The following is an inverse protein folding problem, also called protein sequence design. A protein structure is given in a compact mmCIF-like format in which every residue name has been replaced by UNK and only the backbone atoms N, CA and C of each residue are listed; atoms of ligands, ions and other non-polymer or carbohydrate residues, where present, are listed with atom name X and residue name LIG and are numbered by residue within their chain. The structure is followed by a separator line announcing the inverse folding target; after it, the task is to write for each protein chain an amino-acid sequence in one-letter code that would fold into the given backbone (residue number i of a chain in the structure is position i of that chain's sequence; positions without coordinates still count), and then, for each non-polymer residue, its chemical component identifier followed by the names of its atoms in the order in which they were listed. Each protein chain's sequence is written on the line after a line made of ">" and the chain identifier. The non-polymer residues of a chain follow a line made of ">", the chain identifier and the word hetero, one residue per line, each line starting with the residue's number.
data_IF_155219333164
#
_entry.id   IF_155219333164
#
_cell.length_a   1.000
_cell.length_b   1.000
_cell.length_c   1.000
_cell.angle_alpha   90.00
_cell.angle_beta   90.00
_cell.angle_gamma   90.00
#
_symmetry.space_group_name_H-M   'P 1'
#
loop_
_entity.id
_entity.type
_entity.pdbx_description
1 polymer ?
#
# COMPACT_ATOMS: atom_id res chain seq x y z
N UNK A 1 4.98 -4.65 1.89
CA UNK A 1 6.44 -4.98 1.23
C UNK A 1 7.42 -6.21 2.48
N UNK A 2 7.99 -6.27 1.83
CA UNK A 2 9.14 -7.18 2.75
C UNK A 2 9.92 -5.82 3.90
N UNK A 3 10.23 -6.50 5.14
CA UNK A 3 10.55 -5.85 6.07
C UNK A 3 12.09 -5.30 5.72
N UNK A 4 12.57 -6.35 5.41
CA UNK A 4 13.99 -5.51 4.92
C UNK A 4 14.39 -4.64 3.89
N UNK A 5 13.28 -4.33 3.31
CA UNK A 5 13.59 -3.11 1.95
C UNK A 5 13.63 -1.64 3.18
N UNK A 6 14.76 -0.76 2.90
CA UNK A 6 14.38 0.69 3.16
C UNK A 6 13.15 1.66 2.68
N UNK A 7 12.59 2.25 3.31
CA UNK A 7 11.72 3.22 3.08
C UNK A 7 11.81 3.91 1.98
N UNK A 8 13.02 4.27 1.31
CA UNK A 8 13.19 4.61 0.22
C UNK A 8 13.18 3.80 -1.13
N UNK A 9 13.06 2.84 -0.80
CA UNK A 9 12.98 1.68 -1.95
C UNK A 9 11.68 1.37 -1.75
N UNK A 10 10.78 1.26 -0.91
CA UNK A 10 9.72 0.65 -0.94
C UNK A 10 9.30 2.12 -1.51
N UNK A 11 9.40 3.56 -1.33
CA UNK A 11 9.13 4.50 -2.21
C UNK A 11 9.19 4.22 -3.85
N UNK A 12 10.31 3.91 -4.01
CA UNK A 12 10.53 3.79 -5.67
C UNK A 12 9.58 2.74 -6.02
N UNK A 13 9.81 1.36 -5.66
CA UNK A 13 8.69 0.45 -6.02
C UNK A 13 7.76 0.60 -6.18
N UNK A 14 6.82 1.12 -5.17
CA UNK A 14 5.18 2.18 -5.64
C UNK A 14 5.31 3.29 -6.17
N UNK A 15 6.29 4.05 -6.76
CA UNK A 15 6.28 5.24 -7.90
C UNK A 15 6.55 4.08 -9.13
N UNK A 16 7.02 2.77 -9.37
CA UNK A 16 6.79 2.24 -10.87
C UNK A 16 5.14 1.80 -10.63
N UNK A 17 4.66 1.14 -9.73
CA UNK A 17 3.73 0.95 -10.00
C UNK A 17 2.56 1.95 -10.06
N UNK A 18 2.47 3.25 -9.98
CA UNK A 18 2.01 4.44 -9.72
C UNK A 18 1.88 4.46 -11.46
N UNK A 19 3.52 4.76 -12.21
CA UNK A 19 3.87 5.14 -13.34
C UNK A 19 3.08 3.89 -14.03
N UNK A 20 2.99 2.98 -14.24
CA UNK A 20 2.09 1.55 -14.67
C UNK A 20 0.77 2.16 -14.68
N UNK A 21 -0.08 2.65 -13.66
CA UNK A 21 -1.51 2.71 -13.96
C UNK A 21 -1.54 4.39 -14.90
N UNK A 22 -0.63 5.27 -14.43
CA UNK A 22 -0.81 6.21 -15.62
C UNK A 22 -0.81 6.23 -16.97
N UNK A 23 -0.25 4.62 -17.27
CA UNK A 23 -0.21 4.53 -18.94
C UNK A 23 -1.59 4.12 -18.78
N UNK A 24 -2.32 3.48 -18.23
CA UNK A 24 -4.06 3.43 -18.18
C UNK A 24 -4.86 4.39 -18.55
N UNK A 25 -4.48 5.48 -18.29
CA UNK A 25 -4.89 6.81 -18.50
C UNK A 25 -6.06 6.92 -17.02
N UNK A 26 -5.32 6.17 -15.94
CA UNK A 26 -5.57 5.79 -13.94
C UNK A 26 -5.21 7.27 -13.45
N UNK A 27 -6.12 7.40 -12.35
CA UNK A 27 -5.38 8.78 -11.57
C UNK A 27 -5.21 8.41 -10.43
N UNK A 28 -4.41 8.52 -9.64
CA UNK A 28 -3.74 8.57 -8.35
C UNK A 28 -4.17 9.58 -7.45
N UNK A 29 -5.74 9.21 -6.54
CA UNK A 29 -6.21 9.81 -5.45
C UNK A 29 -5.35 10.49 -4.28
N UNK A 30 -5.24 9.16 -3.88
CA UNK A 30 -4.41 9.15 -2.21
C UNK A 30 -3.44 8.27 -2.48
N UNK A 31 -1.82 8.56 -1.88
CA UNK A 31 -1.19 7.84 -1.57
C UNK A 31 -0.52 8.02 -0.07
N UNK A 32 -0.48 6.61 0.54
CA UNK A 32 -0.07 6.63 2.01
C UNK A 32 0.90 5.52 2.41
N UNK A 33 2.06 6.21 2.90
CA UNK A 33 2.48 4.94 3.63
C UNK A 33 2.54 5.20 4.84
N UNK A 34 2.19 3.82 5.64
CA UNK A 34 1.55 3.83 6.71
C UNK A 34 2.99 3.21 7.81
N UNK A 35 3.93 3.03 7.12
CA UNK A 35 5.59 2.82 7.52
C UNK A 35 5.29 1.28 8.28
N UNK A 36 6.47 0.35 8.78
CA UNK A 36 6.87 -1.02 9.11
C UNK A 36 5.92 -1.23 10.13
N UNK A 37 5.43 -2.20 9.88
CA UNK A 37 4.24 -2.84 10.96
C UNK A 37 4.14 -4.43 11.77
N UNK A 38 3.69 -4.85 12.69
CA UNK A 38 3.98 -6.56 12.63
C UNK A 38 2.71 -6.69 12.04
N UNK A 39 2.85 -8.15 11.50
CA UNK A 39 2.08 -8.80 10.78
C UNK A 39 1.67 -10.04 11.81
N UNK A 40 -0.01 -9.98 11.58
CA UNK A 40 -0.45 -11.00 13.01
C UNK A 40 -0.01 -12.35 12.91
N UNK A 41 0.14 -13.09 11.75
CA UNK A 41 1.71 -14.24 11.41
C UNK A 41 2.58 -13.89 10.59
N UNK A 42 3.10 -15.08 10.76
CA UNK A 42 4.61 -14.88 9.79
C UNK A 42 4.27 -15.05 8.00
N UNK A 43 4.59 -14.09 7.22
CA UNK A 43 4.17 -14.24 5.51
C UNK A 43 5.37 -14.37 4.86
N UNK A 44 5.83 -15.46 4.11
CA UNK A 44 6.95 -15.47 3.44
C UNK A 44 8.16 -15.13 4.26
N UNK A 45 8.41 -16.12 5.53
CA UNK A 45 9.35 -15.86 6.38
C UNK A 45 9.78 -14.31 6.69
N UNK A 46 8.30 -13.35 6.95
CA UNK A 46 8.93 -11.88 6.92
C UNK A 46 7.85 -11.97 8.85
N UNK A 47 8.16 -11.21 9.48
CA UNK A 47 7.23 -10.61 10.90
C UNK A 47 6.79 -10.01 10.74
N UNK A 48 7.55 -8.49 9.81
CA UNK A 48 6.84 -7.05 10.12
C UNK A 48 6.76 -6.94 8.41
N UNK A 49 5.97 -5.82 7.96
CA UNK A 49 5.89 -5.39 6.58
C UNK A 49 5.64 -4.02 6.49
N UNK A 50 6.07 -3.88 5.39
CA UNK A 50 5.57 -2.14 5.24
C UNK A 50 4.15 -1.81 4.55
N UNK A 51 3.25 -1.44 5.04
CA UNK A 51 1.83 -0.99 4.55
C UNK A 51 1.70 0.42 3.72
N UNK A 52 1.58 0.76 2.71
CA UNK A 52 0.88 1.44 1.48
C UNK A 52 0.08 1.38 1.03
N UNK A 53 -0.92 2.39 1.33
CA UNK A 53 -2.00 2.44 0.57
C UNK A 53 -2.50 3.11 -0.86
N UNK A 54 -2.89 2.89 -1.49
CA UNK A 54 -3.31 3.78 -2.60
C UNK A 54 -4.51 3.86 -3.15
N UNK A 55 -5.16 4.75 -3.09
CA UNK A 55 -6.79 5.68 -3.68
C UNK A 55 -6.27 5.86 -5.14
N UNK A 56 -6.89 4.90 -5.79
CA UNK A 56 -6.74 4.90 -7.47
C UNK A 56 -8.29 4.96 -8.00
N UNK A 57 -8.44 6.27 -8.79
CA UNK A 57 -9.60 5.79 -9.87
C UNK A 57 -9.08 5.21 -10.84
N UNK A 58 -9.33 4.04 -11.58
CA UNK A 58 -8.68 3.30 -12.62
C UNK A 58 -9.60 2.24 -13.08
N UNK A 59 -9.74 2.24 -14.39
CA UNK A 59 -10.66 0.81 -15.24
C UNK A 59 -10.11 -0.57 -14.64
N UNK A 60 -10.83 -1.52 -14.57
CA UNK A 60 -10.78 -2.59 -14.33
C UNK A 60 -9.53 -3.30 -15.39
N UNK A 61 -9.43 -3.02 -16.61
CA UNK A 61 -7.94 -3.45 -16.94
C UNK A 61 -6.29 -3.16 -16.73
N UNK A 62 -6.63 -1.74 -15.94
CA UNK A 62 -5.41 -1.21 -15.20
C UNK A 62 -4.91 -1.87 -13.77
N UNK A 63 -6.35 -1.98 -13.27
CA UNK A 63 -6.48 -3.23 -11.73
C UNK A 63 -5.64 -4.72 -12.11
N UNK A 64 -6.09 -5.21 -13.27
CA UNK A 64 -5.76 -6.45 -13.64
C UNK A 64 -4.52 -6.19 -14.14
N UNK A 65 -3.59 -5.10 -14.40
CA UNK A 65 -2.09 -5.16 -14.95
C UNK A 65 -1.66 -4.98 -13.96
N UNK A 66 -1.87 -3.92 -13.16
CA UNK A 66 -1.41 -3.43 -11.40
C UNK A 66 -1.31 -5.11 -10.64
N UNK A 67 -2.53 -5.90 -10.74
CA UNK A 67 -2.38 -7.20 -9.57
C UNK A 67 -1.04 -8.39 -10.16
N UNK A 68 -1.09 -8.37 -11.68
CA UNK A 68 0.13 -9.20 -12.48
C UNK A 68 1.40 -8.75 -11.88
N UNK A 69 1.67 -7.78 -11.80
CA UNK A 69 2.86 -6.95 -11.23
C UNK A 69 3.31 -6.97 -9.73
N UNK A 70 1.94 -7.17 -9.03
CA UNK A 70 2.19 -7.20 -7.46
C UNK A 70 2.35 -9.07 -7.54
N UNK A 71 1.72 -9.55 -8.23
CA UNK A 71 2.38 -11.46 -7.95
C UNK A 71 3.62 -11.61 -8.48
N UNK A 72 4.10 -11.10 -9.38
CA UNK A 72 5.41 -11.42 -10.37
C UNK A 72 6.49 -10.51 -8.74
N UNK A 73 5.77 -9.62 -8.60
CA UNK A 73 7.19 -8.80 -7.32
C UNK A 73 7.56 -9.43 -5.86
N UNK A 74 8.68 -10.05 -5.95
CA UNK A 74 8.89 -10.32 -4.86
C UNK A 74 9.17 -9.84 -3.41
N UNK A 75 9.08 -8.40 -3.72
CA UNK A 75 8.87 -7.37 -2.71
C UNK A 75 7.55 -7.29 -2.36
N UNK A 76 6.54 -7.36 -2.89
CA UNK A 76 5.17 -7.86 -2.32
C UNK A 76 5.03 -8.76 -1.80
N UNK A 77 4.30 -8.55 -0.43
CA UNK A 77 4.09 -10.24 0.28
C UNK A 77 2.26 -10.16 0.42
N UNK A 78 1.89 -9.67 0.21
CA UNK A 78 0.22 -9.37 0.45
C UNK A 78 -0.24 -7.74 -0.41
N UNK A 79 -1.46 -7.96 -0.92
CA UNK A 79 -2.06 -6.87 -1.45
C UNK A 79 -3.10 -7.61 -1.86
N UNK A 80 -4.11 -6.06 -1.13
CA UNK A 80 -5.65 -6.50 -1.67
C UNK A 80 -6.20 -5.26 -2.62
N UNK A 81 -7.47 -4.89 -3.20
CA UNK A 81 -7.93 -3.90 -4.33
C UNK A 81 -9.25 -4.87 -3.90
N UNK A 82 -9.44 -3.10 -3.80
CA UNK A 82 -11.12 -2.94 -2.97
C UNK A 82 -11.81 -1.68 -3.79
N UNK A 83 -12.89 -2.48 -4.10
CA UNK A 83 -13.80 -1.54 -5.32
C UNK A 83 -14.43 -0.62 -4.05
N UNK A 84 -14.30 0.57 -3.81
CA UNK A 84 -15.01 1.53 -2.96
C UNK A 84 -15.97 2.63 -3.92
N UNK A 85 -17.06 3.51 -3.63
CA UNK A 85 -17.61 3.84 -4.18
C UNK A 85 -17.44 5.89 -4.20
N UNK A 86 -16.61 6.07 -3.25
CA UNK A 86 -15.69 7.21 -2.82
C UNK A 86 -14.26 7.09 -1.88
N UNK A 87 -13.54 7.77 -2.23
CA UNK A 87 -12.20 7.98 -2.31
C UNK A 87 -11.91 8.89 -1.30
N UNK A 88 -11.81 9.22 0.34
CA UNK A 88 -11.64 10.51 1.34
C UNK A 88 -10.33 10.89 1.20
N UNK A 89 -10.39 11.97 0.80
CA UNK A 89 -8.98 12.71 1.01
C UNK A 89 -8.20 13.12 2.17
N UNK A 90 -8.90 12.89 3.13
CA UNK A 90 -9.03 13.00 4.47
C UNK A 90 -7.25 12.04 4.89
N UNK A 91 -6.27 12.74 5.84
CA UNK A 91 -5.47 11.38 6.52
C UNK A 91 -6.30 10.22 6.67
N UNK A 92 -5.62 8.94 6.66
CA UNK A 92 -6.52 7.97 7.19
C UNK A 92 -5.85 7.44 8.62
N UNK A 93 -6.70 6.84 9.77
CA UNK A 93 -6.52 6.90 11.12
C UNK A 93 -5.08 5.95 11.19
N UNK A 94 -4.65 5.26 10.15
CA UNK A 94 -3.10 4.47 9.96
C UNK A 94 -2.33 5.85 9.89
N UNK A 95 -2.53 6.83 9.42
CA UNK A 95 -1.28 7.81 9.49
C UNK A 95 -1.23 8.44 10.81
N UNK A 96 -2.47 9.07 11.33
CA UNK A 96 -2.50 9.39 12.52
C UNK A 96 -1.78 9.03 14.13
N UNK A 97 -1.90 7.34 13.72
CA UNK A 97 -1.03 6.73 14.87
C UNK A 97 0.27 5.92 14.62
N UNK A 98 0.92 6.60 15.62
CA UNK A 98 1.74 5.89 16.18
C UNK A 98 1.84 6.08 18.20
N UNK A 99 1.16 7.29 18.50
CA UNK A 99 1.01 8.27 19.41
C UNK A 99 -0.15 7.80 20.23
N UNK A 100 -1.05 8.16 19.79
CA UNK A 100 -2.67 8.24 20.56
C UNK A 100 -3.47 6.99 20.96
N UNK A 101 -2.64 5.73 20.45
CA UNK A 101 -3.90 4.44 20.81
C UNK A 101 -2.98 3.86 21.66
N UNK A 102 -1.58 4.50 22.64
CA UNK A 102 -1.71 4.07 24.17
C UNK A 102 -2.05 4.88 25.03
N UNK A 103 -2.60 6.15 24.72
CA UNK A 103 -3.04 7.17 25.03
C UNK A 103 -4.67 6.67 25.65
N UNK A 104 -5.08 6.48 25.03
CA UNK A 104 -6.83 5.84 24.47
C UNK A 104 -7.44 5.04 25.60
N UNK A 105 -5.92 3.90 26.22
CA UNK A 105 -6.25 3.02 26.89
C UNK A 105 -5.79 3.00 28.33
N UNK A 106 -5.34 4.09 28.72
CA UNK A 106 -5.21 4.26 30.14
C UNK A 106 -5.94 5.20 30.82
#
# INVERSE_FOLDING_TARGET
>A
MRQDMPAQDVHRAVGVFVQLIEKFRSELIKKEYWGLRTLAHVIKKNKKGHYVMLGLKAETAAINELERHFKISEDVLRYICLKCDSIDQNSSPMMSAPSELKAAVQ
#
